data_IF_903731778374
#
_entry.id   IF_903731778374
#
_cell.length_a   1.000
_cell.length_b   1.000
_cell.length_c   1.000
_cell.angle_alpha   90.00
_cell.angle_beta   90.00
_cell.angle_gamma   90.00
#
_symmetry.space_group_name_H-M   'P 1'
#
loop_
_entity.id
_entity.type
_entity.pdbx_description
1 polymer ?
#
# COMPACT_ATOMS: atom_id res chain seq x y z
N UNK A 1 11.42 36.05 9.65
CA UNK A 1 9.90 36.73 9.04
C UNK A 1 9.08 35.23 9.94
N UNK A 2 7.98 35.93 10.28
CA UNK A 2 7.15 34.83 11.11
C UNK A 2 6.99 33.07 10.59
N UNK A 3 7.49 32.02 11.11
CA UNK A 3 7.20 30.75 10.89
C UNK A 3 5.57 30.70 10.90
N UNK A 4 4.99 31.50 11.67
CA UNK A 4 3.49 31.09 11.85
C UNK A 4 2.69 32.28 9.80
N UNK A 5 3.32 33.13 9.79
CA UNK A 5 3.18 33.51 8.67
C UNK A 5 3.10 32.86 7.45
N UNK A 6 4.16 31.83 7.21
CA UNK A 6 4.79 31.13 6.35
C UNK A 6 3.48 30.17 6.33
N UNK A 7 2.79 29.38 7.52
CA UNK A 7 2.35 28.50 7.87
C UNK A 7 0.87 29.22 7.17
N UNK A 8 0.08 30.11 7.36
CA UNK A 8 -0.81 31.23 7.39
C UNK A 8 -0.58 30.52 5.59
N UNK A 9 0.10 31.28 5.05
CA UNK A 9 0.67 31.18 3.28
C UNK A 9 0.50 29.77 2.79
N UNK A 10 1.18 29.00 3.52
CA UNK A 10 0.95 27.74 3.18
C UNK A 10 -0.32 26.98 3.26
N UNK A 11 -1.11 27.08 4.35
CA UNK A 11 -2.78 26.82 4.67
C UNK A 11 -3.69 27.56 3.24
N UNK A 12 -3.23 28.92 3.20
CA UNK A 12 -4.24 29.16 1.85
C UNK A 12 -3.65 28.55 0.74
N UNK A 13 -2.60 28.26 0.11
CA UNK A 13 -2.30 28.17 -1.11
C UNK A 13 -2.68 26.50 -1.11
N UNK A 14 -2.75 25.47 -0.09
CA UNK A 14 -3.28 24.23 0.15
C UNK A 14 -4.84 24.67 -0.47
N UNK A 15 -5.72 25.07 0.48
CA UNK A 15 -6.73 25.74 0.53
C UNK A 15 -7.24 25.90 -1.00
N UNK A 16 -6.25 26.92 -2.01
CA UNK A 16 -6.63 27.15 -3.25
C UNK A 16 -6.65 26.07 -3.87
N UNK A 17 -8.08 25.65 -4.77
CA UNK A 17 -8.37 24.97 -5.68
C UNK A 17 -8.14 26.11 -7.03
N UNK A 18 -7.30 25.96 -7.71
CA UNK A 18 -6.42 24.64 -7.96
C UNK A 18 -4.74 24.99 -7.11
N UNK A 19 -4.55 23.66 -6.32
CA UNK A 19 -3.25 23.60 -5.40
C UNK A 19 -1.89 23.95 -6.74
N UNK A 20 -1.38 25.58 -5.91
CA UNK A 20 -0.13 25.49 -7.04
C UNK A 20 0.64 24.78 -6.58
N UNK A 21 1.21 23.67 -6.74
CA UNK A 21 1.97 22.36 -5.97
C UNK A 21 3.56 22.78 -6.11
N UNK A 22 4.21 23.74 -7.03
CA UNK A 22 5.33 24.14 -7.25
C UNK A 22 5.63 25.24 -6.18
N UNK A 23 4.50 26.25 -6.12
CA UNK A 23 4.79 27.09 -4.89
C UNK A 23 4.69 26.78 -3.37
N UNK A 24 3.93 25.47 -3.40
CA UNK A 24 3.65 24.74 -1.82
C UNK A 24 5.36 23.87 -1.61
N UNK A 25 6.21 23.45 -3.36
CA UNK A 25 7.04 23.03 -2.70
C UNK A 25 8.51 23.48 -2.03
N UNK A 26 8.43 24.50 -3.08
CA UNK A 26 9.05 26.58 -2.42
C UNK A 26 9.03 26.98 -1.08
N UNK A 27 8.06 26.88 -1.08
CA UNK A 27 7.43 27.05 0.81
C UNK A 27 7.48 26.14 1.90
N UNK A 28 7.41 24.50 1.30
CA UNK A 28 7.91 23.86 2.27
C UNK A 28 9.69 23.83 2.27
N UNK A 29 10.14 23.69 1.29
CA UNK A 29 11.58 23.64 1.44
C UNK A 29 12.28 24.86 2.22
N UNK A 30 11.75 26.21 1.78
CA UNK A 30 11.90 27.15 2.60
C UNK A 30 11.47 27.23 4.60
N UNK A 31 10.51 26.34 4.84
CA UNK A 31 9.82 25.84 6.30
C UNK A 31 10.94 24.77 6.52
N UNK A 32 11.26 24.45 6.18
CA UNK A 32 12.06 23.02 6.23
C UNK A 32 13.80 23.51 6.74
N UNK A 33 13.68 24.58 6.51
CA UNK A 33 14.83 25.22 7.21
C UNK A 33 14.29 25.92 8.21
N UNK A 34 13.77 26.51 8.15
CA UNK A 34 12.91 27.39 9.45
C UNK A 34 12.91 26.57 10.57
N UNK A 35 12.58 25.17 10.46
CA UNK A 35 11.98 24.21 11.26
C UNK A 35 13.92 23.55 11.68
N UNK A 36 14.66 23.23 10.92
CA UNK A 36 16.05 22.82 11.20
C UNK A 36 16.53 24.18 12.00
N UNK A 37 16.22 25.45 11.66
CA UNK A 37 16.86 26.48 12.57
C UNK A 37 16.00 26.41 13.74
N UNK A 38 15.03 26.00 14.38
CA UNK A 38 14.57 26.12 15.68
C UNK A 38 14.69 24.85 16.07
N UNK A 39 15.19 23.79 15.66
CA UNK A 39 15.36 23.01 16.40
C UNK A 39 14.26 21.64 16.91
N UNK A 40 13.03 22.59 16.04
CA UNK A 40 11.94 21.17 16.01
C UNK A 40 11.67 20.34 16.19
N UNK A 41 12.57 19.85 15.36
CA UNK A 41 12.79 17.98 14.86
C UNK A 41 12.87 17.33 15.37
N UNK A 42 14.38 17.72 16.73
CA UNK A 42 14.79 16.87 17.68
C UNK A 42 14.15 17.00 18.81
N UNK A 43 13.76 16.03 19.37
CA UNK A 43 12.89 16.46 21.52
C UNK A 43 14.29 16.91 22.19
N UNK A 44 14.60 18.12 22.15
CA UNK A 44 15.82 18.99 22.96
C UNK A 44 14.86 20.05 23.40
N UNK A 45 14.77 19.81 24.53
CA UNK A 45 14.14 21.33 25.68
C UNK A 45 12.91 21.19 25.42
N UNK A 46 12.19 22.17 26.48
CA UNK A 46 11.01 22.64 26.74
C UNK A 46 10.18 23.68 25.71
N UNK A 47 9.92 22.79 24.67
CA UNK A 47 9.11 22.91 23.35
C UNK A 47 7.83 23.80 23.72
N UNK A 48 7.85 24.89 23.34
CA UNK A 48 6.62 25.42 23.32
C UNK A 48 5.00 24.08 22.48
N UNK A 49 4.49 23.62 23.28
CA UNK A 49 3.24 22.85 22.68
C UNK A 49 2.52 23.37 21.16
N UNK A 50 2.47 24.99 21.52
CA UNK A 50 2.34 25.54 20.07
C UNK A 50 2.69 25.19 18.79
N UNK A 51 3.92 25.10 18.99
CA UNK A 51 5.34 25.78 18.00
C UNK A 51 5.40 23.97 17.20
N UNK A 52 5.05 23.12 18.78
CA UNK A 52 5.18 21.60 17.79
C UNK A 52 3.91 21.47 17.37
N UNK A 53 2.58 21.87 17.58
CA UNK A 53 1.72 21.48 16.41
C UNK A 53 1.76 21.80 15.10
N UNK A 54 2.18 23.39 15.34
CA UNK A 54 2.25 24.03 13.87
C UNK A 54 3.58 23.06 13.18
N UNK A 55 4.46 22.83 13.71
CA UNK A 55 5.49 21.33 12.88
C UNK A 55 4.77 20.67 12.48
N UNK A 56 3.97 19.85 13.43
CA UNK A 56 2.81 18.56 13.32
C UNK A 56 1.93 19.05 11.64
N UNK A 57 1.71 20.42 12.06
CA UNK A 57 0.61 20.43 10.57
C UNK A 57 1.16 20.77 9.32
N UNK A 58 2.63 21.60 9.40
CA UNK A 58 3.31 21.50 8.06
C UNK A 58 3.58 20.35 7.72
N UNK A 59 4.60 19.52 8.23
CA UNK A 59 4.84 17.89 8.30
C UNK A 59 3.50 17.30 7.14
N UNK A 60 2.44 17.48 7.93
CA UNK A 60 1.13 16.62 7.12
C UNK A 60 0.59 17.15 5.74
N UNK A 61 0.82 18.32 5.78
CA UNK A 61 0.06 19.15 4.59
C UNK A 61 1.42 18.79 3.08
N UNK A 62 3.11 18.36 4.06
CA UNK A 62 4.16 17.93 3.38
C UNK A 62 3.92 16.61 3.05
N UNK A 63 3.08 15.46 3.58
CA UNK A 63 2.96 14.21 3.32
C UNK A 63 1.68 14.40 2.29
N UNK A 64 0.57 15.11 2.30
CA UNK A 64 -0.45 15.04 1.26
C UNK A 64 0.29 15.77 -0.14
N UNK A 65 1.35 16.69 -0.07
CA UNK A 65 1.32 17.32 -1.25
C UNK A 65 2.22 16.33 -1.87
N UNK A 66 2.95 15.55 -1.56
CA UNK A 66 4.15 14.28 -2.04
C UNK A 66 2.89 13.27 -2.21
N UNK A 67 2.17 12.80 -2.04
CA UNK A 67 1.49 12.03 -2.27
C UNK A 67 0.57 12.74 -4.25
N UNK A 68 -0.03 14.15 -4.17
CA UNK A 68 0.10 14.54 -4.94
C UNK A 68 0.51 15.20 -6.09
N UNK A 69 2.00 14.99 -5.66
CA UNK A 69 2.90 15.27 -6.75
C UNK A 69 3.80 13.86 -7.03
N UNK A 70 2.79 12.72 -6.15
CA UNK A 70 3.19 11.41 -6.83
C UNK A 70 4.96 10.87 -6.60
N UNK A 71 5.16 11.71 -5.41
CA UNK A 71 6.66 11.62 -4.37
C UNK A 71 6.14 10.03 -3.36
N UNK A 72 6.63 9.08 -3.93
CA UNK A 72 6.72 7.95 -3.02
C UNK A 72 7.61 8.15 -2.26
N UNK A 73 8.85 7.99 -2.11
CA UNK A 73 10.04 8.21 -1.36
C UNK A 73 9.93 9.38 -0.27
N UNK A 74 8.95 10.94 -0.78
CA UNK A 74 9.22 11.52 0.31
C UNK A 74 7.87 11.64 0.87
N UNK A 75 7.13 10.87 0.94
CA UNK A 75 6.23 10.45 1.59
C UNK A 75 6.50 9.69 2.63
N UNK A 76 7.27 8.66 2.31
CA UNK A 76 7.75 7.87 3.66
C UNK A 76 8.37 8.60 4.69
N UNK A 77 9.71 9.65 3.83
CA UNK A 77 10.10 10.45 4.91
C UNK A 77 9.60 11.43 5.69
N UNK A 78 8.26 12.08 5.46
CA UNK A 78 7.26 12.92 5.72
C UNK A 78 6.87 11.84 7.06
N UNK A 79 6.63 10.84 6.84
CA UNK A 79 5.55 9.74 7.17
C UNK A 79 6.74 9.29 8.48
N UNK A 80 7.72 8.87 8.51
CA UNK A 80 8.80 8.52 9.64
C UNK A 80 9.12 10.01 10.38
N UNK A 81 9.14 10.77 9.94
CA UNK A 81 9.44 12.44 10.80
C UNK A 81 7.98 12.44 11.86
N UNK A 82 6.33 12.24 11.32
CA UNK A 82 5.41 12.19 11.76
C UNK A 82 5.12 11.67 12.63
N UNK A 83 5.95 9.88 12.57
CA UNK A 83 5.48 8.94 13.86
C UNK A 83 6.31 9.49 15.08
N UNK A 84 7.31 9.94 14.76
CA UNK A 84 7.75 10.65 16.43
C UNK A 84 6.44 11.45 17.08
N UNK A 85 6.40 12.48 16.24
CA UNK A 85 5.27 12.97 16.48
C UNK A 85 3.88 12.67 17.33
N UNK A 86 3.53 11.46 16.83
CA UNK A 86 2.84 10.71 17.02
C UNK A 86 2.94 10.18 18.18
N UNK A 87 4.02 9.38 18.72
CA UNK A 87 4.18 8.49 19.87
C UNK A 87 4.95 9.00 20.34
N UNK A 88 5.57 9.85 20.70
CA UNK A 88 6.46 10.58 21.27
C UNK A 88 6.01 11.77 22.42
N UNK A 89 4.83 11.84 21.77
CA UNK A 89 4.17 13.22 22.27
C UNK A 89 2.98 13.45 23.18
N UNK A 90 2.66 12.47 24.22
CA UNK A 90 0.98 12.53 24.60
C UNK A 90 0.62 13.41 24.94
N UNK A 91 1.31 14.39 24.58
CA UNK A 91 0.39 16.15 25.69
C UNK A 91 -0.17 16.42 24.18
N UNK A 92 0.20 16.38 23.28
CA UNK A 92 -0.59 16.68 22.01
C UNK A 92 -1.99 16.69 21.33
N UNK A 93 -3.18 17.53 20.99
CA UNK A 93 -4.47 17.40 20.88
C UNK A 93 -4.49 16.71 19.79
N UNK A 94 -5.03 15.37 19.18
CA UNK A 94 -5.16 14.44 18.39
C UNK A 94 -5.61 15.03 17.17
N UNK A 95 -5.02 14.85 15.64
CA UNK A 95 -4.95 15.76 14.46
C UNK A 95 -6.43 15.53 14.20
N UNK A 96 -6.87 15.58 13.18
CA UNK A 96 -8.03 15.42 12.49
C UNK A 96 -7.51 14.81 11.11
N UNK A 97 -6.25 15.10 10.66
CA UNK A 97 -5.51 14.61 9.63
C UNK A 97 -4.46 13.09 9.96
N UNK A 98 -4.42 13.33 11.33
CA UNK A 98 -3.93 12.02 11.45
C UNK A 98 -4.22 10.63 10.88
N UNK A 99 -5.45 10.15 11.03
CA UNK A 99 -5.93 9.27 10.33
C UNK A 99 -6.04 8.79 8.75
N UNK A 100 -6.57 9.90 8.15
CA UNK A 100 -6.20 10.07 6.72
C UNK A 100 -4.48 9.99 6.48
N UNK A 101 -3.78 10.28 7.05
CA UNK A 101 -2.22 10.00 6.59
C UNK A 101 -1.73 8.50 7.38
N UNK A 102 -2.03 8.16 8.27
CA UNK A 102 -1.99 6.52 8.52
C UNK A 102 -2.80 5.68 7.36
N UNK A 103 -3.75 5.99 7.42
CA UNK A 103 -4.81 5.22 6.50
C UNK A 103 -3.86 5.14 4.83
N UNK A 104 -3.38 6.30 4.64
CA UNK A 104 -2.64 6.23 3.10
C UNK A 104 -1.35 5.51 3.45
N UNK A 105 -0.93 5.64 4.96
CA UNK A 105 0.45 4.45 5.18
C UNK A 105 0.21 3.17 4.97
N UNK A 106 -0.99 2.90 5.76
CA UNK A 106 -1.37 1.35 5.80
C UNK A 106 -1.48 1.15 4.11
N UNK A 107 -2.55 1.77 3.09
CA UNK A 107 -2.42 1.29 2.09
C UNK A 107 -1.19 1.09 1.20
N UNK A 108 -0.46 2.27 1.51
CA UNK A 108 1.26 1.95 0.99
C UNK A 108 2.04 0.54 1.30
N UNK A 109 1.77 0.63 2.21
CA UNK A 109 2.45 -0.87 2.68
C UNK A 109 1.69 -1.68 1.43
N UNK A 110 0.20 -2.00 1.73
CA UNK A 110 -0.41 -2.83 0.86
C UNK A 110 0.25 -3.21 -0.92
N UNK A 111 0.35 -1.55 -1.48
CA UNK A 111 1.22 -1.71 -2.75
C UNK A 111 2.31 -2.36 -2.55
N UNK A 112 3.32 -2.34 -1.70
CA UNK A 112 4.04 -3.11 -1.76
C UNK A 112 4.47 -4.13 -1.63
N UNK A 113 3.44 -4.86 -1.31
CA UNK A 113 3.39 -6.77 -0.18
C UNK A 113 3.41 -7.06 0.75
N UNK A 114 3.89 -5.67 1.42
CA UNK A 114 4.67 -5.96 2.82
C UNK A 114 3.65 -6.31 4.06
N UNK A 115 2.77 -7.31 4.09
CA UNK A 115 1.62 -7.70 4.55
C UNK A 115 2.01 -7.76 6.18
N UNK A 116 3.16 -7.88 6.67
CA UNK A 116 4.07 -8.16 7.74
C UNK A 116 3.37 -6.80 8.85
N UNK A 117 4.39 -5.51 7.79
CA UNK A 117 4.71 -4.37 8.53
C UNK A 117 3.03 -3.90 8.66
N UNK A 118 2.34 -4.15 7.95
CA UNK A 118 0.89 -3.58 7.71
C UNK A 118 0.24 -3.75 9.07
N UNK A 119 0.10 -5.33 9.86
CA UNK A 119 -0.20 -5.92 10.75
C UNK A 119 0.76 -5.37 12.25
N UNK A 120 2.32 -5.31 11.76
CA UNK A 120 2.54 -4.61 13.21
C UNK A 120 2.16 -2.75 13.26
N UNK A 121 1.73 -2.26 11.96
CA UNK A 121 1.32 -1.09 12.13
C UNK A 121 0.13 -0.55 12.97
N UNK A 122 -0.69 -2.12 12.32
CA UNK A 122 -2.26 -1.79 12.88
C UNK A 122 -2.06 -1.71 14.59
N UNK A 123 -1.52 -3.08 15.05
CA UNK A 123 -1.09 -3.19 16.60
C UNK A 123 -0.80 -2.21 16.80
N UNK A 124 0.16 -0.89 16.71
CA UNK A 124 0.50 0.11 17.12
C UNK A 124 -0.61 1.24 17.23
N UNK A 125 -1.61 1.04 16.82
CA UNK A 125 -2.66 1.79 16.86
C UNK A 125 -3.56 1.45 17.91
N UNK A 126 -4.04 2.82 18.40
CA UNK A 126 -5.03 2.45 19.86
C UNK A 126 -6.20 1.83 19.02
N UNK A 127 -7.08 0.90 19.81
CA UNK A 127 -8.38 0.47 19.11
C UNK A 127 -9.64 1.43 18.90
N UNK A 128 -9.87 2.65 19.35
CA UNK A 128 -10.58 3.52 18.99
C UNK A 128 -10.23 4.26 17.81
N UNK A 129 -9.53 4.25 17.46
CA UNK A 129 -8.73 4.54 15.82
C UNK A 129 -9.36 3.80 14.57
N UNK A 130 -9.29 2.19 15.09
CA UNK A 130 -9.21 1.45 14.18
C UNK A 130 -10.94 2.07 13.67
N UNK A 131 -11.92 2.23 14.16
CA UNK A 131 -13.68 2.67 13.79
C UNK A 131 -13.62 3.99 13.10
N UNK A 132 -12.98 4.47 12.82
CA UNK A 132 -12.35 5.66 11.86
C UNK A 132 -12.44 5.15 10.79
N UNK A 133 -13.37 5.73 9.48
CA UNK A 133 -13.73 5.15 8.17
C UNK A 133 -12.28 5.02 7.29
N UNK A 134 -11.23 6.06 7.63
CA UNK A 134 -10.09 6.11 7.24
C UNK A 134 -8.85 4.61 7.19
N UNK A 135 -9.22 4.44 8.57
CA UNK A 135 -8.55 2.84 8.40
C UNK A 135 -9.43 2.09 8.20
N UNK A 136 -10.58 2.00 8.39
CA UNK A 136 -11.55 1.11 8.16
C UNK A 136 -11.25 0.12 6.87
N UNK A 137 -10.85 1.07 5.40
CA UNK A 137 -11.25 1.11 4.03
C UNK A 137 -9.56 0.24 3.87
N UNK A 138 -8.78 0.47 4.68
CA UNK A 138 -7.50 -0.33 4.10
C UNK A 138 -7.41 -1.43 5.26
N UNK A 139 -7.88 -1.63 5.97
CA UNK A 139 -8.51 -3.27 6.98
C UNK A 139 -9.47 -3.99 5.50
N UNK A 140 -10.22 -3.30 5.25
CA UNK A 140 -10.87 -3.76 4.56
C UNK A 140 -10.71 -4.83 3.05
N UNK A 141 -10.13 -3.66 2.50
CA UNK A 141 -9.00 -3.61 1.22
C UNK A 141 -8.29 -4.50 1.65
N UNK A 142 -7.76 -4.77 2.68
CA UNK A 142 -6.70 -6.01 3.46
C UNK A 142 -7.56 -7.84 3.29
N UNK A 143 -8.61 -7.72 3.79
CA UNK A 143 -9.42 -8.48 3.80
C UNK A 143 -9.39 -9.13 2.96
N UNK A 144 -9.86 -8.48 1.88
CA UNK A 144 -10.43 -8.82 0.56
C UNK A 144 -9.34 -9.17 -0.23
N UNK A 145 -8.42 -8.92 -0.37
CA UNK A 145 -7.27 -9.28 -0.80
C UNK A 145 -6.88 -10.51 -0.30
N UNK A 146 -6.71 -10.53 1.14
CA UNK A 146 -6.49 -12.36 1.90
C UNK A 146 -7.87 -13.03 1.40
N UNK A 147 -9.19 -12.78 1.26
CA UNK A 147 -9.78 -13.67 1.07
C UNK A 147 -9.97 -14.00 -0.60
N UNK A 148 -9.17 -13.38 -1.91
CA UNK A 148 -8.98 -13.43 -2.88
C UNK A 148 -10.17 -12.81 -3.53
N UNK A 149 -10.96 -11.62 -2.82
CA UNK A 149 -12.19 -11.36 -3.52
C UNK A 149 -11.98 -9.99 -4.45
N UNK A 150 -11.24 -9.72 -5.48
CA UNK A 150 -10.95 -8.84 -6.49
C UNK A 150 -12.20 -7.83 -6.29
N UNK A 151 -13.03 -8.57 -6.94
CA UNK A 151 -14.33 -7.78 -7.23
C UNK A 151 -14.82 -6.81 -6.49
N UNK A 152 -14.61 -7.01 -4.92
CA UNK A 152 -14.75 -6.00 -3.96
C UNK A 152 -13.37 -4.98 -4.16
N UNK A 153 -12.38 -5.21 -3.87
CA UNK A 153 -11.31 -4.48 -3.95
C UNK A 153 -11.73 -3.69 -5.18
N UNK A 154 -12.43 -3.73 -5.84
CA UNK A 154 -12.51 -3.01 -7.35
C UNK A 154 -13.35 -1.88 -6.91
N UNK A 155 -14.52 -2.56 -6.54
CA UNK A 155 -16.05 -1.79 -5.84
C UNK A 155 -15.25 -0.49 -5.06
N UNK A 156 -14.32 -0.57 -4.00
CA UNK A 156 -13.82 -0.04 -2.62
C UNK A 156 -12.77 1.29 -3.27
N UNK A 157 -12.69 1.24 -4.58
CA UNK A 157 -12.43 2.61 -6.18
C UNK A 157 -12.94 3.35 -5.22
N UNK A 158 -14.13 2.76 -5.51
CA UNK A 158 -15.43 4.43 -5.64
C UNK A 158 -15.86 5.28 -4.11
N UNK A 159 -15.75 3.68 -3.27
CA UNK A 159 -15.88 3.83 -1.71
C UNK A 159 -15.11 5.03 -1.22
N UNK A 160 -13.68 4.79 -1.67
CA UNK A 160 -12.18 6.01 -1.06
C UNK A 160 -13.00 7.26 -0.56
N UNK A 161 -12.55 7.42 0.69
CA UNK A 161 -12.72 8.57 1.43
C UNK A 161 -12.39 9.67 1.15
N UNK A 162 -10.63 9.58 0.42
CA UNK A 162 -10.61 10.70 0.13
C UNK A 162 -10.21 10.38 -1.05
N UNK A 163 -9.10 11.64 -2.30
CA UNK A 163 -8.83 11.59 -3.78
C UNK A 163 -7.48 10.51 -3.99
N UNK A 164 -6.92 11.03 -2.49
CA UNK A 164 -5.32 10.92 -2.27
C UNK A 164 -5.30 9.25 -2.60
N UNK A 165 -6.20 8.37 -1.57
CA UNK A 165 -5.99 7.02 -1.72
C UNK A 165 -6.20 6.33 -3.05
N UNK A 166 -7.13 6.66 -4.11
CA UNK A 166 -7.07 6.43 -5.58
C UNK A 166 -6.16 6.37 -6.17
N UNK A 167 -4.94 7.02 -5.98
CA UNK A 167 -3.33 6.77 -6.88
C UNK A 167 -3.03 5.66 -5.78
N UNK A 168 -2.90 5.17 -4.78
CA UNK A 168 -1.98 3.86 -4.67
C UNK A 168 -3.21 2.89 -4.64
N UNK A 169 -4.50 2.84 -4.60
CA UNK A 169 -5.20 2.00 -5.09
C UNK A 169 -5.29 1.20 -6.76
N UNK A 170 -4.97 2.77 -7.23
CA UNK A 170 -4.74 2.07 -8.95
C UNK A 170 -3.31 1.49 -9.30
N UNK A 171 -2.39 1.89 -8.53
CA UNK A 171 -0.86 0.89 -8.38
C UNK A 171 -0.93 -0.22 -8.12
N UNK A 172 -1.72 -0.62 -6.62
CA UNK A 172 -2.49 -2.42 -6.03
C UNK A 172 -3.43 -2.95 -7.36
N UNK A 173 -4.27 -2.25 -8.16
CA UNK A 173 -4.76 -2.73 -9.31
C UNK A 173 -3.78 -3.62 -10.18
N UNK A 174 -3.04 -2.87 -10.47
CA UNK A 174 -1.66 -3.50 -11.45
C UNK A 174 -1.17 -4.94 -10.93
N UNK A 175 -1.07 -4.82 -9.99
CA UNK A 175 -0.24 -5.74 -9.35
C UNK A 175 -1.20 -7.04 -8.90
N UNK A 176 -2.29 -6.80 -8.95
CA UNK A 176 -3.88 -7.46 -8.12
C UNK A 176 -4.10 -8.03 -9.82
N UNK A 177 -4.02 -7.47 -10.89
CA UNK A 177 -4.23 -8.21 -12.22
C UNK A 177 -2.97 -8.97 -12.89
N UNK A 178 -1.75 -8.99 -12.22
CA UNK A 178 -0.73 -10.07 -12.70
C UNK A 178 -0.83 -11.01 -11.26
N UNK A 179 -0.63 -10.61 -10.02
CA UNK A 179 -1.40 -12.24 -9.56
C UNK A 179 -2.89 -13.22 -9.91
N UNK A 180 -4.18 -12.70 -10.35
CA UNK A 180 -5.02 -13.05 -10.93
C UNK A 180 -4.55 -13.78 -12.13
N UNK A 181 -3.79 -13.14 -12.86
CA UNK A 181 -2.85 -14.05 -14.42
C UNK A 181 -2.49 -14.93 -13.79
N UNK A 182 -1.79 -15.10 -12.63
CA UNK A 182 -0.70 -16.20 -12.44
C UNK A 182 -1.43 -16.99 -12.11
N UNK A 183 -2.82 -17.02 -11.16
CA UNK A 183 -3.83 -17.84 -10.93
C UNK A 183 -4.40 -18.41 -11.99
N UNK A 184 -4.78 -17.65 -12.69
CA UNK A 184 -5.20 -18.42 -14.52
C UNK A 184 -5.21 -19.11 -15.10
N UNK A 185 -3.35 -19.05 -15.01
CA UNK A 185 -2.63 -19.74 -15.73
C UNK A 185 -2.48 -21.05 -14.90
N UNK A 186 -2.59 -21.20 -13.59
CA UNK A 186 -2.57 -22.31 -13.23
C UNK A 186 -3.88 -23.08 -12.89
N UNK A 187 -5.06 -22.43 -12.95
CA UNK A 187 -6.20 -22.76 -12.98
C UNK A 187 -6.85 -23.37 -13.76
N UNK A 188 -6.61 -22.81 -15.00
CA UNK A 188 -7.61 -23.16 -16.55
C UNK A 188 -6.62 -23.61 -17.22
N UNK A 189 -7.01 -24.31 -18.56
CA UNK A 189 -5.71 -24.31 -19.52
C UNK A 189 -6.56 -23.83 -20.97
N UNK A 190 -7.45 -23.03 -21.00
CA UNK A 190 -8.19 -22.71 -22.06
C UNK A 190 -9.02 -21.79 -21.54
N UNK A 191 -9.21 -20.08 -21.60
CA UNK A 191 -10.49 -19.14 -21.52
C UNK A 191 -11.42 -18.55 -22.56
N UNK A 192 -12.86 -18.38 -22.40
CA UNK A 192 -12.99 -17.15 -23.42
C UNK A 192 -12.76 -16.00 -23.50
N UNK A 193 -12.41 -15.36 -24.59
CA UNK A 193 -12.08 -13.70 -24.34
C UNK A 193 -12.81 -12.87 -23.20
N UNK A 194 -14.08 -13.03 -23.41
CA UNK A 194 -15.43 -12.19 -22.54
C UNK A 194 -14.70 -12.74 -20.91
N UNK A 195 -14.89 -13.88 -20.88
CA UNK A 195 -14.69 -14.43 -19.26
C UNK A 195 -13.24 -13.99 -18.71
N UNK A 196 -12.55 -13.77 -19.49
CA UNK A 196 -11.30 -13.28 -18.86
C UNK A 196 -11.49 -12.01 -19.31
N UNK A 197 -11.64 -11.05 -19.94
CA UNK A 197 -12.33 -9.57 -19.70
C UNK A 197 -12.24 -9.36 -18.71
N UNK A 198 -14.07 -10.03 -18.04
CA UNK A 198 -14.55 -10.01 -16.94
C UNK A 198 -13.73 -9.78 -15.44
N UNK A 199 -12.85 -11.31 -15.69
CA UNK A 199 -12.27 -11.50 -14.43
C UNK A 199 -10.69 -10.48 -14.21
N UNK A 200 -10.40 -9.86 -15.15
CA UNK A 200 -9.70 -9.45 -15.26
C UNK A 200 -9.74 -7.39 -15.20
N UNK A 201 -10.65 -7.43 -15.20
CA UNK A 201 -11.86 -6.20 -14.81
C UNK A 201 -10.85 -5.13 -15.96
N UNK A 202 -10.95 -5.72 -17.51
CA UNK A 202 -10.63 -5.09 -18.91
C UNK A 202 -11.66 -4.16 -19.59
N UNK A 203 -11.84 -2.98 -19.79
CA UNK A 203 -13.12 -2.48 -21.02
C UNK A 203 -12.75 -2.39 -22.15
N UNK A 204 -11.67 -3.10 -22.80
CA UNK A 204 -11.54 -2.94 -23.85
C UNK A 204 -10.55 -4.18 -24.30
N UNK A 205 -11.13 -5.03 -25.04
CA UNK A 205 -10.78 -6.41 -25.79
C UNK A 205 -9.17 -6.29 -26.38
N UNK A 206 -8.96 -4.91 -26.86
CA UNK A 206 -7.43 -4.62 -26.95
C UNK A 206 -6.46 -4.26 -26.28
N UNK A 207 -6.65 -4.10 -24.88
CA UNK A 207 -5.72 -3.80 -23.63
C UNK A 207 -5.48 -5.19 -22.91
N UNK A 208 -6.36 -6.34 -23.04
CA UNK A 208 -6.65 -7.53 -22.94
C UNK A 208 -5.73 -8.31 -23.89
N UNK A 209 -5.22 -8.35 -25.17
CA UNK A 209 -4.93 -8.45 -26.26
C UNK A 209 -3.11 -8.45 -26.09
N UNK A 210 -2.76 -6.91 -25.78
CA UNK A 210 -1.89 -6.31 -24.83
C UNK A 210 -1.09 -7.33 -23.83
N UNK A 211 -2.12 -7.49 -22.77
CA UNK A 211 -1.69 -8.02 -21.76
C UNK A 211 -1.39 -9.67 -22.07
N UNK A 212 -2.04 -10.03 -22.81
CA UNK A 212 -1.86 -11.80 -23.04
C UNK A 212 -0.24 -11.76 -23.89
N UNK A 213 0.02 -10.55 -24.75
CA UNK A 213 1.31 -10.95 -25.78
C UNK A 213 2.38 -10.67 -24.57
N UNK A 214 2.48 -9.50 -23.65
CA UNK A 214 3.20 -9.70 -22.48
C UNK A 214 3.51 -10.95 -21.58
N UNK A 215 2.50 -11.36 -21.71
CA UNK A 215 2.27 -12.84 -20.82
C UNK A 215 3.01 -13.80 -21.47
N UNK A 216 2.91 -14.11 -22.93
CA UNK A 216 3.09 -15.00 -23.77
C UNK A 216 1.99 -15.96 -23.83
N UNK A 217 0.54 -15.48 -23.86
CA UNK A 217 -0.19 -16.65 -23.77
C UNK A 217 -0.75 -16.81 -25.07
N UNK A 218 -1.36 -18.06 -25.78
CA UNK A 218 -1.80 -18.08 -27.21
C UNK A 218 -2.99 -18.05 -27.48
N UNK A 219 -3.23 -16.97 -28.11
CA UNK A 219 -4.93 -16.22 -28.34
C UNK A 219 -5.13 -17.06 -29.51
N UNK A 220 -6.22 -17.72 -29.49
CA UNK A 220 -7.15 -18.55 -30.92
C UNK A 220 -7.75 -17.38 -31.23
N UNK A 221 -7.77 -16.58 -32.31
CA UNK A 221 -8.91 -15.59 -32.63
C UNK A 221 -9.95 -16.58 -33.45
N UNK A 222 -9.66 -17.29 -34.09
CA UNK A 222 -10.85 -18.19 -34.74
C UNK A 222 -11.87 -18.55 -33.65
N UNK A 223 -11.51 -18.97 -32.28
CA UNK A 223 -12.58 -19.83 -31.27
C UNK A 223 -12.82 -18.26 -30.30
N UNK A 224 -12.08 -17.36 -29.97
CA UNK A 224 -11.76 -16.92 -29.45
C UNK A 224 -11.27 -16.73 -28.00
N UNK A 225 -10.69 -18.32 -28.05
CA UNK A 225 -10.19 -18.63 -26.65
C UNK A 225 -8.77 -18.03 -26.38
N UNK A 226 -8.04 -17.44 -25.39
CA UNK A 226 -7.18 -18.15 -24.89
C UNK A 226 -6.29 -19.14 -24.28
N UNK A 227 -5.23 -19.69 -24.65
CA UNK A 227 -4.84 -21.63 -24.21
C UNK A 227 -3.95 -20.47 -22.98
N UNK A 228 -3.64 -21.22 -22.01
CA UNK A 228 -2.35 -21.29 -21.25
C UNK A 228 -1.59 -21.63 -21.64
N UNK A 229 -0.10 -21.83 -21.33
CA UNK A 229 0.95 -22.84 -21.80
C UNK A 229 1.00 -23.51 -20.14
N UNK A 230 0.43 -24.93 -20.19
CA UNK A 230 0.70 -25.75 -19.12
C UNK A 230 2.35 -25.70 -18.64
N UNK A 231 2.69 -25.23 -17.12
CA UNK A 231 3.39 -25.49 -16.77
C UNK A 231 3.42 -27.39 -16.49
N UNK A 232 4.11 -27.88 -17.22
CA UNK A 232 4.27 -29.22 -17.31
C UNK A 232 3.99 -29.93 -16.10
N UNK A 233 3.38 -30.55 -16.00
CA UNK A 233 3.00 -31.67 -14.68
C UNK A 233 4.24 -32.19 -13.88
N UNK A 234 5.13 -31.33 -12.99
CA UNK A 234 6.62 -31.60 -12.38
C UNK A 234 6.19 -33.10 -11.78
N UNK A 235 6.72 -33.98 -12.95
CA UNK A 235 6.31 -35.18 -12.08
C UNK A 235 7.19 -35.51 -10.80
N UNK A 236 6.62 -34.94 -9.84
CA UNK A 236 7.09 -35.41 -8.30
C UNK A 236 7.39 -36.49 -8.28
N UNK A 237 8.65 -36.86 -8.50
CA UNK A 237 9.55 -37.84 -8.24
C UNK A 237 9.87 -38.02 -6.64
N UNK A 238 8.99 -38.66 -6.23
CA UNK A 238 8.88 -38.71 -4.41
C UNK A 238 10.70 -39.34 -4.10
N UNK A 239 11.05 -38.81 -3.27
CA UNK A 239 12.39 -38.75 -2.70
C UNK A 239 12.36 -39.82 -2.04
N UNK A 240 11.76 -41.06 -2.78
CA UNK A 240 11.82 -42.70 -2.21
C UNK A 240 13.22 -43.26 -1.29
N UNK A 241 14.10 -42.77 -2.06
CA UNK A 241 15.11 -42.95 -1.06
C UNK A 241 15.71 -42.17 0.41
N UNK A 242 14.80 -40.58 0.33
CA UNK A 242 15.28 -40.16 2.05
C UNK A 242 13.43 -41.01 2.81
N UNK A 243 12.52 -41.60 2.12
CA UNK A 243 11.13 -42.43 3.04
C UNK A 243 12.25 -43.27 3.55
N UNK A 244 12.86 -44.10 2.84
CA UNK A 244 13.79 -45.51 3.20
C UNK A 244 14.57 -45.58 3.54
N UNK A 245 15.84 -44.39 4.07
CA UNK A 245 16.37 -43.63 5.30
C UNK A 245 15.46 -43.67 6.42
N UNK A 246 14.51 -42.94 5.94
CA UNK A 246 13.61 -42.69 7.35
C UNK A 246 13.10 -43.46 7.85
N UNK A 247 12.68 -44.31 7.31
CA UNK A 247 12.35 -46.19 7.47
C UNK A 247 13.09 -47.22 8.40
N UNK A 248 14.13 -46.94 7.66
CA UNK A 248 15.28 -48.06 8.17
C UNK A 248 15.78 -47.01 9.41
N UNK A 249 15.82 -45.62 9.89
CA UNK A 249 16.35 -45.45 10.89
C UNK A 249 15.26 -45.63 11.88
N UNK A 250 13.93 -45.12 11.78
CA UNK A 250 13.30 -45.45 12.96
C UNK A 250 12.78 -47.05 13.12
N UNK A 251 13.29 -48.11 12.09
CA UNK A 251 12.98 -49.68 12.70
C UNK A 251 14.74 -49.79 13.52
N UNK A 252 16.05 -48.93 13.12
CA UNK A 252 17.10 -49.27 13.81
C UNK A 252 16.85 -48.57 15.30
N UNK A 253 16.19 -47.64 15.14
CA UNK A 253 15.93 -47.13 17.01
C UNK A 253 14.85 -47.69 17.82
N UNK A 254 13.92 -48.48 17.34
CA UNK A 254 12.81 -49.26 17.73
C UNK A 254 13.88 -51.01 18.42
N UNK A 255 14.51 -50.98 17.92
CA UNK A 255 15.69 -52.82 17.50
C UNK A 255 15.98 -52.72 18.16
N UNK A 256 17.08 -50.98 19.04
CA UNK A 256 17.86 -50.52 19.74
C UNK A 256 17.49 -50.98 20.96
N UNK A 257 18.09 -51.97 21.79
CA UNK A 257 17.64 -52.63 22.99
C UNK A 257 17.84 -51.57 23.92
N UNK A 258 17.43 -50.45 24.76
CA UNK A 258 17.68 -49.56 25.62
C UNK A 258 18.43 -49.84 27.05
#
# INVERSE_FOLDING_TARGET
>A
MSLKAQYADLKASFASQPPDLKKCGRLLTQLKLGLIQAGLLLPQGDLNPSDLVIAREILEIGAFWSIRTQDVPSFDRYFSQLQTFYTDYTNLPPSQHEYPIRGLYLIRLLTQNRIADFHTALESLRSAAVESPYIAHPVNLERWLMEGSYAKVWGARAEAPAAEYGYFVDSLMGTIRNEIASCEETAYESLPLKDAATLLFFTSQSELLVFAQQRGWEVNLTLGTITFAKKGEESMDIPKEKLIAASLLYARELEQIV
#
